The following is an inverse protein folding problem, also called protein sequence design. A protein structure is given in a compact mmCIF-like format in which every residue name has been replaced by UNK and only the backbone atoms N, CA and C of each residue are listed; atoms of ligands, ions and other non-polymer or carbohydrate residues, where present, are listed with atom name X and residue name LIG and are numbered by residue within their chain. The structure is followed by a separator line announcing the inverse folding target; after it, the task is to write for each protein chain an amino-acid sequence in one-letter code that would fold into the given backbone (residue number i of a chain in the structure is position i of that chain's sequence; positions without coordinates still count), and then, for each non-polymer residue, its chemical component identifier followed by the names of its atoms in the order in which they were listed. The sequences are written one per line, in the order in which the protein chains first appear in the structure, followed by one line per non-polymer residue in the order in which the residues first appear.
data_IF_169041887971
#
_entry.id   IF_169041887971
#
_cell.length_a   1.000
_cell.length_b   1.000
_cell.length_c   1.000
_cell.angle_alpha   90.00
_cell.angle_beta   90.00
_cell.angle_gamma   90.00
#
_symmetry.space_group_name_H-M   'P 1'
#
loop_
_entity.id
_entity.type
_entity.pdbx_description
1 polymer ?
#
# COMPACT_ATOMS: atom_id res chain seq x y z
N UNK A 1 5.09 64.14 -36.51
CA UNK A 1 3.48 63.40 -36.69
C UNK A 1 3.38 62.18 -36.65
N UNK A 2 2.52 61.26 -36.13
CA UNK A 2 2.35 59.68 -35.62
C UNK A 2 2.42 59.15 -37.14
N UNK A 3 2.83 57.57 -36.88
CA UNK A 3 2.18 56.75 -36.70
C UNK A 3 3.48 55.61 -37.63
N UNK A 4 3.63 54.70 -36.20
CA UNK A 4 3.60 53.28 -35.84
C UNK A 4 2.65 52.47 -36.51
N UNK A 5 3.60 51.48 -37.21
CA UNK A 5 2.87 50.02 -38.18
C UNK A 5 4.12 48.94 -37.76
N UNK A 6 4.22 48.03 -37.09
CA UNK A 6 4.56 47.09 -36.94
C UNK A 6 4.42 46.02 -35.37
N UNK A 7 3.16 45.75 -35.02
CA UNK A 7 3.06 44.99 -33.71
C UNK A 7 3.24 42.94 -34.23
N UNK A 8 4.79 43.01 -33.96
CA UNK A 8 4.80 41.07 -33.76
C UNK A 8 3.60 40.47 -32.47
N UNK A 9 2.90 39.88 -33.22
CA UNK A 9 2.25 39.00 -32.16
C UNK A 9 3.09 38.18 -31.00
N UNK A 10 2.62 38.19 -29.67
CA UNK A 10 3.24 37.29 -28.69
C UNK A 10 2.96 36.42 -28.45
N UNK A 11 3.74 34.65 -29.09
CA UNK A 11 3.85 33.89 -29.37
C UNK A 11 3.02 33.06 -28.23
N UNK A 12 2.38 32.59 -28.09
CA UNK A 12 1.47 31.12 -27.56
C UNK A 12 2.38 30.38 -26.49
N UNK A 13 2.53 30.35 -25.04
CA UNK A 13 2.54 29.82 -23.90
C UNK A 13 2.68 28.14 -24.45
N UNK A 14 3.28 26.99 -24.54
CA UNK A 14 3.03 25.96 -23.90
C UNK A 14 1.91 25.70 -22.96
N UNK A 15 1.20 24.86 -22.97
CA UNK A 15 0.26 24.76 -21.88
C UNK A 15 0.64 23.78 -20.71
N UNK A 16 0.83 23.95 -19.64
CA UNK A 16 1.19 23.29 -18.18
C UNK A 16 0.18 22.31 -18.02
N UNK A 17 0.08 21.54 -17.94
CA UNK A 17 -0.37 20.08 -17.62
C UNK A 17 -0.76 20.70 -15.94
N UNK A 18 -1.66 20.34 -15.70
CA UNK A 18 -2.50 20.40 -14.40
C UNK A 18 -2.92 18.82 -14.13
N UNK A 19 -2.46 18.28 -13.15
CA UNK A 19 -3.15 16.98 -12.67
C UNK A 19 -4.58 16.83 -12.05
N UNK A 20 -4.91 15.58 -12.32
CA UNK A 20 -6.29 15.64 -12.02
C UNK A 20 -7.26 15.77 -10.12
N UNK A 21 -8.34 16.17 -10.68
CA UNK A 21 -8.37 16.64 -8.88
C UNK A 21 -9.05 15.16 -8.20
N UNK A 22 -9.03 15.19 -7.35
CA UNK A 22 -9.04 13.86 -6.43
C UNK A 22 -10.58 13.29 -6.40
N UNK A 23 -11.03 12.37 -6.53
CA UNK A 23 -12.08 12.07 -6.25
C UNK A 23 -13.04 12.36 -5.06
N UNK A 24 -14.10 13.45 -4.73
CA UNK A 24 -14.48 13.85 -3.20
C UNK A 24 -15.08 12.35 -2.61
N UNK A 25 -15.13 11.69 -1.50
CA UNK A 25 -15.29 11.48 -0.52
C UNK A 25 -16.83 10.78 -0.41
N UNK A 26 -17.18 9.92 -0.89
CA UNK A 26 -18.76 9.62 0.46
C UNK A 26 -18.33 8.15 0.16
N UNK A 27 -18.58 7.37 1.43
CA UNK A 27 -17.92 6.37 2.08
C UNK A 27 -18.65 5.17 1.84
N UNK A 28 -17.21 3.75 1.76
CA UNK A 28 -17.86 2.63 1.82
C UNK A 28 -16.65 1.92 1.69
N UNK A 29 -16.15 0.59 2.44
CA UNK A 29 -15.67 -0.45 1.93
C UNK A 29 -14.35 -0.33 1.30
N UNK A 30 -13.02 -0.44 2.06
CA UNK A 30 -11.41 -0.44 2.09
C UNK A 30 -11.22 -2.19 1.26
N UNK A 31 -11.89 -2.19 0.14
CA UNK A 31 -11.20 -3.01 -1.10
C UNK A 31 -9.54 -2.67 -1.42
N UNK A 32 -8.75 -3.54 -2.05
CA UNK A 32 -7.64 -3.26 -2.07
C UNK A 32 -7.17 -2.22 -3.11
N UNK A 33 -6.27 -1.05 -3.04
CA UNK A 33 -6.38 0.14 -3.83
C UNK A 33 -6.53 0.00 -5.06
N UNK A 34 -7.46 0.69 -5.35
CA UNK A 34 -8.07 0.72 -7.25
C UNK A 34 -6.99 1.66 -7.26
N UNK A 35 -5.68 1.17 -7.85
CA UNK A 35 -4.59 1.96 -8.41
C UNK A 35 -4.86 2.54 -9.98
N UNK A 36 -6.12 2.46 -10.49
CA UNK A 36 -6.03 2.70 -11.94
C UNK A 36 -6.05 3.95 -11.58
N UNK A 37 -5.05 4.63 -11.68
CA UNK A 37 -4.97 5.99 -12.28
C UNK A 37 -3.64 6.14 -12.85
N UNK A 38 -3.81 6.28 -14.40
CA UNK A 38 -2.96 6.59 -15.37
C UNK A 38 -2.71 8.16 -14.97
N UNK A 39 -1.55 8.98 -15.27
CA UNK A 39 -1.84 10.15 -15.08
C UNK A 39 -2.76 10.57 -16.29
N UNK A 40 -3.97 10.97 -16.62
CA UNK A 40 -4.86 11.55 -17.81
C UNK A 40 -3.94 12.77 -18.96
N UNK A 41 -3.90 11.79 -20.23
CA UNK A 41 -3.30 13.23 -20.41
C UNK A 41 -4.57 14.46 -20.58
N UNK A 42 -3.87 15.44 -20.16
CA UNK A 42 -4.75 16.70 -20.10
C UNK A 42 -4.80 17.65 -20.82
N UNK A 43 -5.80 17.43 -22.01
CA UNK A 43 -5.75 18.36 -23.21
C UNK A 43 -7.34 19.50 -22.49
N UNK A 44 -6.24 20.57 -22.67
CA UNK A 44 -7.48 21.47 -22.40
C UNK A 44 -7.39 22.78 -22.29
N UNK A 45 -7.20 23.59 -22.99
CA UNK A 45 -6.91 24.62 -23.92
C UNK A 45 -7.74 25.73 -22.50
N UNK A 46 -7.27 25.95 -21.05
CA UNK A 46 -7.87 27.28 -20.14
C UNK A 46 -6.67 28.33 -20.22
N UNK A 47 -6.40 29.12 -20.86
CA UNK A 47 -4.99 29.98 -20.61
C UNK A 47 -5.41 30.01 -18.98
N UNK A 48 -4.15 29.75 -18.38
CA UNK A 48 -3.67 30.37 -17.11
C UNK A 48 -3.67 31.84 -16.93
N UNK A 49 -4.33 33.13 -16.50
CA UNK A 49 -4.12 34.55 -16.86
C UNK A 49 -3.45 35.09 -15.44
N UNK A 50 -2.42 35.49 -15.64
CA UNK A 50 -1.94 36.03 -14.57
C UNK A 50 -2.43 37.42 -13.33
N UNK A 51 -2.77 37.25 -12.53
CA UNK A 51 -3.29 37.74 -11.87
C UNK A 51 -2.68 38.94 -11.07
N UNK A 52 -1.77 38.49 -10.33
CA UNK A 52 -0.43 39.33 -9.76
C UNK A 52 0.79 38.85 -10.05
N UNK A 53 1.74 39.70 -10.02
CA UNK A 53 3.41 39.83 -10.41
C UNK A 53 3.69 39.87 -9.43
N UNK A 54 4.22 39.70 -8.11
CA UNK A 54 5.32 40.31 -7.19
C UNK A 54 7.06 40.17 -7.33
N UNK A 55 7.65 41.14 -7.96
CA UNK A 55 9.21 40.95 -8.48
C UNK A 55 9.72 41.79 -8.76
N UNK A 56 10.94 41.46 -9.05
CA UNK A 56 11.35 42.92 -10.14
C UNK A 56 10.96 42.49 -11.90
N UNK A 57 10.53 43.25 -12.36
CA UNK A 57 10.31 43.71 -13.66
C UNK A 57 11.48 43.45 -14.70
N UNK A 58 11.45 43.74 -15.65
CA UNK A 58 12.34 43.75 -16.90
C UNK A 58 11.89 45.26 -17.34
N UNK A 59 12.66 46.05 -17.94
CA UNK A 59 12.52 47.02 -18.91
C UNK A 59 10.69 46.87 -20.54
N UNK A 60 10.68 45.37 -20.34
CA UNK A 60 9.20 45.47 -21.07
C UNK A 60 8.23 44.94 -20.34
N UNK A 61 8.19 44.86 -18.73
CA UNK A 61 7.44 44.95 -18.01
C UNK A 61 7.04 43.23 -17.58
N UNK A 62 8.16 42.33 -18.15
CA UNK A 62 8.10 41.12 -17.78
C UNK A 62 8.41 40.57 -16.67
N UNK A 63 7.77 39.54 -15.94
CA UNK A 63 8.79 39.40 -14.84
C UNK A 63 10.04 38.91 -15.32
N UNK A 64 11.34 39.01 -14.24
CA UNK A 64 12.69 39.01 -14.05
C UNK A 64 13.27 38.84 -12.96
N UNK A 65 14.32 37.80 -12.89
CA UNK A 65 14.70 37.59 -11.01
C UNK A 65 13.49 36.87 -10.42
N UNK A 66 13.65 36.65 -9.31
CA UNK A 66 13.29 35.97 -8.17
C UNK A 66 11.71 37.03 -8.11
N UNK A 67 10.32 36.24 -8.76
CA UNK A 67 9.24 36.30 -8.58
C UNK A 67 8.09 35.53 -8.03
N UNK A 68 6.92 35.90 -7.60
CA UNK A 68 5.53 35.36 -6.80
C UNK A 68 4.62 35.68 -8.32
N UNK A 69 3.99 34.77 -8.90
CA UNK A 69 3.28 35.07 -9.54
C UNK A 69 2.02 34.20 -8.99
N UNK A 70 0.69 34.92 -9.12
CA UNK A 70 -0.22 34.36 -8.96
C UNK A 70 -1.26 34.24 -10.16
N UNK A 71 -1.72 32.92 -10.16
CA UNK A 71 -2.94 32.83 -11.41
C UNK A 71 -4.42 32.81 -10.83
N UNK A 72 -5.38 32.89 -11.74
CA UNK A 72 -6.82 33.04 -11.77
C UNK A 72 -7.48 31.85 -11.11
N UNK A 73 -6.30 30.44 -10.86
CA UNK A 73 -6.85 29.84 -10.61
C UNK A 73 -6.56 30.05 -9.16
N UNK A 74 -5.83 30.78 -8.48
CA UNK A 74 -5.40 30.67 -6.98
C UNK A 74 -4.00 30.10 -6.84
N UNK A 75 -3.46 29.33 -7.52
CA UNK A 75 -2.15 28.91 -7.87
C UNK A 75 -1.77 29.97 -7.81
N UNK A 76 0.14 29.52 -7.54
CA UNK A 76 1.02 30.33 -7.10
C UNK A 76 2.33 29.81 -7.42
N UNK A 77 3.46 30.70 -8.73
CA UNK A 77 4.33 30.17 -8.65
C UNK A 77 5.33 30.99 -8.20
N UNK A 78 6.26 29.97 -7.16
CA UNK A 78 7.58 31.11 -7.23
C UNK A 78 9.13 30.82 -7.61
N UNK A 79 9.52 31.52 -7.96
CA UNK A 79 10.60 31.11 -8.86
C UNK A 79 11.40 32.49 -9.62
N UNK A 80 12.47 31.60 -10.42
CA UNK A 80 13.36 33.02 -11.00
C UNK A 80 12.53 32.61 -12.64
N UNK A 81 12.85 33.86 -12.76
CA UNK A 81 12.39 34.19 -14.50
C UNK A 81 13.19 35.32 -15.31
N UNK A 82 13.31 34.69 -16.29
CA UNK A 82 14.07 35.69 -17.32
C UNK A 82 13.02 35.96 -18.71
N UNK A 83 13.28 36.81 -18.84
CA UNK A 83 11.68 38.27 -19.86
C UNK A 83 10.59 37.55 -20.11
N UNK A 84 9.86 36.93 -18.40
CA UNK A 84 9.03 36.71 -18.45
C UNK A 84 8.65 35.13 -18.66
N UNK A 85 9.92 34.07 -18.64
CA UNK A 85 9.45 32.78 -18.77
C UNK A 85 10.05 32.30 -17.33
N UNK A 86 9.81 31.19 -16.66
CA UNK A 86 10.49 30.48 -15.66
C UNK A 86 11.61 29.78 -16.13
N UNK A 87 12.86 30.49 -15.29
CA UNK A 87 13.74 29.75 -15.63
C UNK A 87 15.11 29.90 -14.67
N UNK A 88 15.14 28.78 -13.78
CA UNK A 88 15.84 28.38 -12.53
C UNK A 88 14.82 27.67 -11.75
N UNK A 89 15.59 27.88 -10.38
CA UNK A 89 14.88 26.95 -9.78
C UNK A 89 13.31 27.70 -9.32
N UNK A 90 11.91 27.09 -9.16
CA UNK A 90 11.14 27.72 -9.09
C UNK A 90 10.31 26.35 -7.98
N UNK A 91 9.23 27.25 -7.49
CA UNK A 91 8.26 26.15 -6.65
C UNK A 91 6.94 26.66 -7.33
N UNK A 92 5.93 25.59 -7.84
CA UNK A 92 4.45 25.88 -8.00
C UNK A 92 3.79 25.17 -6.66
N UNK A 93 2.68 26.30 -5.97
CA UNK A 93 1.96 25.61 -4.94
C UNK A 93 0.24 26.01 -5.72
N UNK A 94 -0.08 24.12 -5.61
CA UNK A 94 -1.39 23.97 -6.27
C UNK A 94 -2.46 24.74 -5.41
N UNK A 95 -3.97 25.34 -5.59
CA UNK A 95 -4.34 25.48 -4.59
C UNK A 95 -5.41 24.27 -3.49
N UNK A 96 -5.14 23.36 -4.05
CA UNK A 96 -5.31 22.20 -3.44
C UNK A 96 -4.36 22.11 -2.28
N UNK A 97 -3.41 23.01 -2.19
CA UNK A 97 -2.13 22.35 -1.50
C UNK A 97 -1.00 21.70 -1.39
N UNK A 98 -1.38 20.54 -2.67
CA UNK A 98 -0.09 20.21 -3.48
C UNK A 98 1.34 21.16 -3.99
N UNK A 99 2.22 21.06 -3.90
CA UNK A 99 3.52 22.02 -4.33
C UNK A 99 4.64 20.71 -5.08
N UNK A 100 5.02 21.55 -6.39
CA UNK A 100 5.74 20.83 -7.34
C UNK A 100 7.36 21.75 -7.33
N UNK A 101 8.14 21.36 -6.99
CA UNK A 101 9.52 22.18 -6.88
C UNK A 101 10.54 21.62 -8.24
N UNK A 102 11.25 22.49 -8.56
CA UNK A 102 12.09 21.81 -9.56
C UNK A 102 13.37 23.11 -10.38
N UNK A 103 13.36 22.44 -11.23
CA UNK A 103 14.07 23.60 -12.05
C UNK A 103 13.71 23.67 -13.45
N UNK A 104 13.62 25.68 -14.28
CA UNK A 104 12.55 25.47 -14.94
C UNK A 104 13.80 26.04 -16.35
N UNK A 105 12.97 25.95 -17.30
CA UNK A 105 13.66 26.32 -18.47
C UNK A 105 13.00 26.41 -19.55
N UNK A 106 12.91 28.13 -19.72
CA UNK A 106 11.83 28.41 -21.08
C UNK A 106 10.43 27.70 -20.31
N UNK A 107 9.84 27.97 -19.46
CA UNK A 107 8.86 27.59 -18.48
C UNK A 107 8.89 26.28 -18.20
N UNK A 108 9.27 25.37 -18.94
CA UNK A 108 9.41 23.68 -18.56
C UNK A 108 10.16 23.16 -17.56
N UNK A 109 9.41 22.64 -16.86
CA UNK A 109 10.34 21.78 -15.92
C UNK A 109 11.21 20.72 -16.58
N UNK A 110 12.53 20.47 -15.92
CA UNK A 110 13.62 20.08 -16.31
C UNK A 110 14.50 19.31 -15.01
N UNK A 111 14.99 17.89 -15.60
CA UNK A 111 15.89 17.49 -14.40
C UNK A 111 14.77 16.64 -13.24
N UNK A 112 15.46 16.68 -12.13
CA UNK A 112 14.84 16.17 -10.85
C UNK A 112 13.90 16.93 -10.24
N UNK A 113 12.36 16.85 -10.01
CA UNK A 113 11.24 17.66 -9.75
C UNK A 113 10.55 16.71 -8.16
N UNK A 114 10.03 17.74 -7.35
CA UNK A 114 9.76 16.46 -6.45
C UNK A 114 7.82 17.28 -6.28
N UNK A 115 7.20 16.44 -6.92
CA UNK A 115 5.65 16.95 -6.57
C UNK A 115 5.58 16.33 -4.64
N UNK A 116 4.88 17.26 -3.69
CA UNK A 116 4.14 16.60 -2.97
C UNK A 116 2.76 16.83 -2.78
N UNK A 117 1.96 15.38 -2.87
CA UNK A 117 0.68 15.95 -2.86
C UNK A 117 -0.22 16.60 -1.57
N UNK A 118 -1.46 16.44 -2.06
CA UNK A 118 -2.34 17.20 -0.51
C UNK A 118 -2.08 16.42 1.18
N UNK A 119 -2.40 15.14 0.41
CA UNK A 119 -2.00 14.58 1.61
C UNK A 119 -0.39 14.42 2.54
N UNK A 120 0.54 14.89 1.72
CA UNK A 120 1.82 14.83 2.33
C UNK A 120 2.57 13.60 1.43
N UNK A 121 2.08 12.52 0.98
CA UNK A 121 2.70 11.97 -0.07
C UNK A 121 3.49 12.60 -0.99
N UNK A 122 4.51 11.82 -1.27
CA UNK A 122 5.48 12.44 -2.38
C UNK A 122 6.19 11.54 -3.43
N UNK A 123 6.27 12.51 -4.75
CA UNK A 123 6.77 11.97 -6.12
C UNK A 123 7.96 12.77 -6.19
N UNK A 124 9.07 11.79 -6.30
CA UNK A 124 10.22 12.42 -7.09
C UNK A 124 10.48 11.71 -8.27
N UNK A 125 10.46 12.30 -8.96
CA UNK A 125 10.35 12.31 -10.54
C UNK A 125 11.75 12.84 -11.85
N UNK A 126 11.39 12.08 -12.56
CA UNK A 126 12.75 12.84 -13.79
C UNK A 126 12.10 13.73 -14.89
N UNK A 127 11.85 14.76 -15.29
CA UNK A 127 10.88 15.54 -15.49
C UNK A 127 11.89 15.79 -16.99
N UNK A 128 11.17 16.00 -18.53
CA UNK A 128 11.75 16.40 -19.60
C UNK A 128 10.70 17.50 -20.18
N UNK A 129 11.06 18.64 -20.63
CA UNK A 129 9.89 19.28 -21.37
C UNK A 129 8.69 19.17 -20.20
N UNK A 130 8.55 19.36 -18.92
CA UNK A 130 7.42 19.40 -18.14
C UNK A 130 6.91 17.82 -17.78
N UNK A 131 6.91 16.85 -18.36
CA UNK A 131 6.78 15.63 -18.74
C UNK A 131 7.59 14.40 -17.72
N UNK A 132 6.75 14.06 -16.83
CA UNK A 132 7.49 12.80 -16.53
C UNK A 132 8.43 11.75 -17.53
N UNK A 133 9.40 11.65 -17.27
CA UNK A 133 10.17 10.96 -18.25
C UNK A 133 11.28 10.54 -17.85
N UNK A 134 11.64 9.20 -17.48
CA UNK A 134 12.91 9.02 -16.76
C UNK A 134 12.33 8.16 -15.43
N UNK A 135 13.49 8.22 -14.39
CA UNK A 135 13.26 7.41 -12.82
C UNK A 135 12.59 8.09 -12.34
N UNK A 136 11.66 8.02 -11.70
CA UNK A 136 10.96 8.11 -10.21
C UNK A 136 10.84 7.28 -8.90
N UNK A 137 10.34 7.78 -8.17
CA UNK A 137 10.15 7.18 -6.83
C UNK A 137 8.83 7.60 -6.25
N UNK A 138 8.07 6.90 -5.73
CA UNK A 138 6.77 7.46 -5.11
C UNK A 138 7.01 7.22 -3.76
N UNK A 139 6.61 7.60 -2.34
CA UNK A 139 6.91 7.32 -1.15
C UNK A 139 5.06 8.23 -0.18
N UNK A 140 4.76 7.45 0.89
CA UNK A 140 3.28 7.65 1.45
C UNK A 140 3.86 8.57 2.76
N UNK A 141 2.64 9.27 3.13
CA UNK A 141 2.96 10.17 4.22
C UNK A 141 3.87 9.91 5.67
N UNK A 142 4.58 8.66 5.33
CA UNK A 142 5.02 8.13 6.62
C UNK A 142 6.69 8.40 6.22
N UNK A 143 6.39 8.64 4.80
CA UNK A 143 7.75 8.91 4.34
C UNK A 143 8.63 7.04 3.36
N UNK A 144 7.85 6.12 3.74
CA UNK A 144 7.96 4.75 3.01
C UNK A 144 7.58 4.60 1.48
N UNK A 145 8.75 4.46 1.39
CA UNK A 145 8.67 3.97 -0.65
C UNK A 145 7.75 2.95 -1.36
N UNK A 146 6.60 3.62 -1.56
CA UNK A 146 5.76 2.69 -2.23
C UNK A 146 5.28 2.34 -3.82
N UNK A 147 6.46 3.26 -4.74
CA UNK A 147 6.76 2.79 -5.50
C UNK A 147 8.29 3.31 -6.35
N UNK A 148 9.03 2.23 -7.05
CA UNK A 148 10.17 2.58 -8.18
C UNK A 148 10.11 2.21 -9.25
N UNK A 149 10.04 2.81 -10.51
CA UNK A 149 10.38 2.73 -11.72
C UNK A 149 10.47 3.50 -12.21
N UNK A 150 10.18 3.96 -14.07
CA UNK A 150 10.49 5.10 -14.38
C UNK A 150 8.89 5.30 -15.37
N UNK A 151 9.03 6.46 -15.59
CA UNK A 151 8.27 6.99 -16.31
C UNK A 151 8.59 7.44 -18.10
N UNK A 152 7.54 7.24 -18.90
CA UNK A 152 7.84 7.95 -20.01
C UNK A 152 6.28 8.49 -20.57
N UNK A 153 6.31 9.52 -21.53
CA UNK A 153 5.45 10.41 -21.13
C UNK A 153 4.00 10.33 -20.14
N UNK A 154 4.75 10.81 -19.15
CA UNK A 154 3.71 10.69 -18.16
C UNK A 154 2.87 9.19 -17.67
N UNK A 155 3.47 8.11 -18.09
CA UNK A 155 2.40 6.80 -18.00
C UNK A 155 4.04 5.96 -17.55
N UNK A 156 3.31 5.27 -16.27
CA UNK A 156 4.69 4.48 -16.28
C UNK A 156 5.05 3.25 -17.02
N UNK A 157 6.31 2.73 -16.92
CA UNK A 157 7.10 2.26 -18.00
C UNK A 157 8.07 1.56 -17.64
N UNK A 158 8.35 -0.02 -18.62
CA UNK A 158 9.52 -0.92 -18.33
C UNK A 158 8.79 -1.45 -17.05
N UNK A 159 9.98 -1.74 -16.19
CA UNK A 159 10.16 -2.80 -14.71
C UNK A 159 10.17 -1.77 -13.69
N UNK A 160 8.60 -2.12 -12.92
CA UNK A 160 8.19 -1.26 -12.29
C UNK A 160 7.93 -1.76 -10.79
N UNK A 161 8.34 -1.32 -9.38
CA UNK A 161 8.24 -1.72 -8.01
C UNK A 161 6.77 -1.31 -7.69
N UNK A 162 5.89 -2.01 -6.97
CA UNK A 162 5.11 -1.33 -5.62
C UNK A 162 5.04 -2.07 -4.54
N UNK A 163 5.51 -1.23 -3.74
CA UNK A 163 5.47 -1.83 -2.33
C UNK A 163 4.46 -1.80 -1.27
N UNK A 164 3.92 -2.99 -0.31
CA UNK A 164 2.88 -2.35 0.13
C UNK A 164 3.49 -2.29 1.86
N UNK A 165 3.08 -1.72 2.48
CA UNK A 165 3.42 -1.56 4.37
C UNK A 165 3.55 -2.90 4.41
N UNK A 166 3.10 -4.07 4.01
CA UNK A 166 3.36 -5.21 4.88
C UNK A 166 4.64 -5.46 4.80
N UNK A 167 5.15 -5.09 3.61
CA UNK A 167 6.84 -5.71 3.44
C UNK A 167 6.61 -6.34 2.16
N UNK A 168 5.46 -6.93 1.51
CA UNK A 168 5.24 -7.24 -0.02
C UNK A 168 5.51 -6.17 -1.05
N UNK A 169 5.39 -7.40 -2.10
CA UNK A 169 5.69 -6.21 -3.34
C UNK A 169 5.48 -6.70 -4.55
N UNK A 170 4.65 -5.74 -5.44
CA UNK A 170 4.88 -6.43 -7.06
C UNK A 170 5.23 -5.58 -8.17
N UNK A 171 6.42 -6.40 -8.62
CA UNK A 171 7.16 -5.94 -9.87
C UNK A 171 6.94 -6.68 -10.79
N UNK A 172 7.45 -6.07 -12.16
CA UNK A 172 6.63 -6.48 -13.57
C UNK A 172 7.40 -5.56 -14.61
N UNK A 173 7.04 -5.71 -15.65
CA UNK A 173 7.28 -5.34 -16.81
C UNK A 173 5.44 -4.53 -16.44
N UNK A 174 5.35 -3.18 -16.66
CA UNK A 174 4.00 -3.13 -16.63
C UNK A 174 3.59 -2.71 -18.19
N UNK A 175 2.62 -2.89 -19.03
CA UNK A 175 1.68 -2.65 -20.01
C UNK A 175 1.62 -1.23 -20.73
N UNK A 176 1.10 -1.08 -21.60
CA UNK A 176 1.35 0.20 -22.05
C UNK A 176 0.31 1.44 -21.74
N UNK A 177 -0.51 1.49 -20.59
CA UNK A 177 -1.44 1.92 -19.59
C UNK A 177 -0.82 2.31 -18.50
N UNK A 178 0.52 1.73 -18.18
CA UNK A 178 1.30 1.35 -17.24
C UNK A 178 0.80 0.66 -15.87
N UNK A 179 -0.33 -0.23 -15.98
CA UNK A 179 -0.68 -1.12 -15.12
C UNK A 179 0.28 -2.45 -14.97
N UNK A 180 -0.13 -3.11 -13.67
CA UNK A 180 0.65 -4.57 -13.59
C UNK A 180 0.03 -5.33 -14.41
N UNK A 181 0.06 -5.69 -15.60
CA UNK A 181 -0.97 -6.29 -16.61
C UNK A 181 0.29 -7.14 -17.51
N UNK A 182 0.33 -8.42 -17.19
CA UNK A 182 1.11 -9.35 -18.31
C UNK A 182 1.75 -10.57 -17.69
N UNK A 183 1.98 -11.61 -18.45
CA UNK A 183 2.32 -13.39 -17.85
C UNK A 183 3.61 -12.82 -17.28
N UNK A 184 4.49 -11.99 -16.69
CA UNK A 184 5.94 -12.26 -16.26
C UNK A 184 5.87 -11.06 -15.00
N UNK A 185 4.58 -11.11 -14.51
CA UNK A 185 4.34 -10.68 -12.56
C UNK A 185 4.86 -10.85 -11.79
N UNK A 186 4.99 -10.62 -10.64
CA UNK A 186 5.45 -11.08 -9.56
C UNK A 186 5.19 -10.58 -8.22
N UNK A 187 4.29 -11.48 -7.73
CA UNK A 187 4.34 -11.04 -5.94
C UNK A 187 5.13 -11.48 -4.93
N UNK A 188 6.32 -10.73 -4.76
CA UNK A 188 7.32 -10.63 -3.61
C UNK A 188 6.90 -10.84 -2.06
N UNK A 189 6.87 -11.85 -1.34
CA UNK A 189 6.84 -12.19 -0.01
C UNK A 189 7.66 -11.24 0.90
N UNK A 190 7.09 -10.81 1.79
CA UNK A 190 7.99 -9.86 3.02
C UNK A 190 9.68 -10.43 3.18
N UNK A 191 9.88 -12.18 2.64
CA UNK A 191 11.13 -11.90 2.69
C UNK A 191 12.07 -11.88 1.80
N UNK A 192 11.50 -10.89 0.62
CA UNK A 192 12.36 -10.11 -0.33
C UNK A 192 12.72 -11.57 -1.50
N UNK A 193 12.32 -13.30 -1.01
CA UNK A 193 12.91 -14.27 -1.65
C UNK A 193 11.60 -14.99 -1.85
N UNK A 194 10.74 -15.29 -1.34
CA UNK A 194 9.42 -15.93 -2.05
C UNK A 194 8.65 -15.14 -2.84
N UNK A 195 8.09 -15.72 -3.77
CA UNK A 195 7.21 -15.28 -5.00
C UNK A 195 6.65 -16.29 -5.69
N UNK A 196 5.77 -15.63 -6.21
CA UNK A 196 4.62 -15.64 -6.65
C UNK A 196 5.03 -15.11 -8.43
N UNK A 197 5.02 -16.15 -9.28
CA UNK A 197 5.47 -15.65 -10.47
C UNK A 197 4.82 -15.71 -11.50
N UNK A 198 4.07 -14.87 -13.02
CA UNK A 198 3.33 -15.81 -13.51
C UNK A 198 2.13 -14.49 -14.21
N UNK A 199 1.07 -14.79 -14.32
CA UNK A 199 0.02 -13.74 -15.11
C UNK A 199 -0.86 -12.94 -14.01
N UNK A 200 -0.46 -11.61 -13.88
CA UNK A 200 -1.57 -10.39 -13.11
C UNK A 200 -2.16 -9.53 -14.55
N UNK A 201 -3.35 -9.28 -13.67
CA UNK A 201 -4.16 -8.06 -14.85
C UNK A 201 -4.72 -6.87 -13.82
N UNK A 202 -3.93 -6.25 -13.80
CA UNK A 202 -4.22 -4.63 -13.24
C UNK A 202 -3.55 -5.18 -11.65
N UNK A 203 -2.62 -5.86 -11.53
CA UNK A 203 -1.90 -6.22 -10.25
C UNK A 203 -2.31 -7.57 -9.37
N UNK A 204 -3.60 -8.21 -10.16
CA UNK A 204 -4.64 -9.25 -9.38
C UNK A 204 -4.05 -10.36 -10.00
N UNK A 205 -3.49 -11.27 -9.04
CA UNK A 205 -2.83 -12.64 -9.57
C UNK A 205 -4.18 -13.75 -10.50
N UNK A 206 -4.16 -13.29 -11.25
CA UNK A 206 -4.60 -14.91 -12.61
C UNK A 206 -4.00 -16.29 -12.36
N UNK A 207 -2.64 -16.01 -12.48
CA UNK A 207 -2.13 -17.65 -12.83
C UNK A 207 -0.39 -17.09 -11.60
N UNK A 208 -0.24 -17.16 -10.60
CA UNK A 208 1.31 -17.55 -9.92
C UNK A 208 1.69 -18.96 -9.35
N UNK A 209 2.70 -18.87 -9.84
CA UNK A 209 3.98 -20.32 -9.74
C UNK A 209 4.79 -19.47 -8.81
N UNK A 210 5.01 -20.46 -7.58
CA UNK A 210 5.86 -20.50 -6.53
C UNK A 210 7.36 -20.71 -7.44
N UNK A 211 7.94 -18.96 -6.58
CA UNK A 211 9.23 -18.85 -7.21
C UNK A 211 10.15 -18.49 -6.54
N UNK A 212 11.47 -18.15 -6.57
CA UNK A 212 12.49 -17.35 -5.85
C UNK A 212 13.31 -16.56 -6.42
N UNK A 213 13.47 -15.60 -5.85
CA UNK A 213 14.00 -14.20 -6.65
C UNK A 213 15.60 -14.50 -6.18
N UNK A 214 16.21 -14.94 -7.00
CA UNK A 214 17.52 -14.97 -7.06
C UNK A 214 18.62 -13.81 -6.85
N UNK A 215 18.26 -12.47 -7.31
CA UNK A 215 19.01 -11.60 -8.15
C UNK A 215 18.16 -10.43 -8.61
N UNK A 216 18.69 -9.07 -8.27
CA UNK A 216 18.06 -8.06 -8.49
C UNK A 216 19.08 -7.27 -9.91
N UNK A 217 19.17 -7.39 -10.85
CA UNK A 217 20.21 -6.62 -11.52
C UNK A 217 19.67 -5.16 -12.81
N UNK A 218 20.01 -4.49 -11.64
CA UNK A 218 19.27 -2.81 -12.34
C UNK A 218 18.24 -2.72 -12.07
N UNK A 219 17.62 -3.00 -10.82
CA UNK A 219 16.09 -3.10 -10.51
C UNK A 219 15.09 -4.46 -11.26
N UNK A 220 15.79 -5.09 -11.71
CA UNK A 220 14.70 -5.87 -13.00
C UNK A 220 15.26 -7.63 -11.98
N UNK A 221 14.07 -7.71 -11.39
CA UNK A 221 14.18 -9.70 -10.62
C UNK A 221 14.21 -10.21 -11.45
N UNK A 222 15.37 -11.43 -11.22
CA UNK A 222 15.75 -12.99 -11.72
C UNK A 222 14.77 -14.10 -10.77
N UNK A 223 14.06 -14.36 -11.20
CA UNK A 223 13.00 -15.76 -10.66
C UNK A 223 13.92 -16.95 -11.18
N UNK A 224 13.34 -17.47 -10.35
CA UNK A 224 13.19 -19.28 -10.44
C UNK A 224 12.41 -20.37 -10.03
N UNK A 225 11.57 -20.62 -11.21
CA UNK A 225 10.74 -20.90 -10.84
C UNK A 225 10.55 -22.83 -9.94
N UNK A 226 9.80 -22.88 -9.03
CA UNK A 226 9.72 -24.00 -8.29
C UNK A 226 9.14 -25.30 -9.40
N UNK A 227 10.26 -26.12 -9.52
CA UNK A 227 9.35 -27.34 -10.41
C UNK A 227 8.21 -28.05 -9.78
N UNK A 228 7.12 -28.13 -9.97
CA UNK A 228 5.90 -28.79 -10.16
C UNK A 228 5.17 -27.93 -8.68
N UNK A 229 5.44 -27.01 -8.41
CA UNK A 229 4.82 -25.72 -8.02
C UNK A 229 3.34 -25.91 -8.29
N UNK A 230 2.45 -25.83 -6.91
CA UNK A 230 1.23 -25.90 -7.34
C UNK A 230 0.36 -24.30 -8.00
N UNK A 231 0.06 -23.96 -8.63
CA UNK A 231 -0.79 -22.56 -9.21
C UNK A 231 -1.46 -21.92 -8.19
N UNK A 232 -1.59 -20.81 -8.08
CA UNK A 232 -1.85 -19.68 -7.02
C UNK A 232 -2.86 -18.72 -8.02
N UNK A 233 -4.19 -18.15 -7.62
CA UNK A 233 -4.67 -17.06 -8.23
C UNK A 233 -5.22 -16.47 -7.41
N UNK A 234 -5.98 -15.56 -7.63
CA UNK A 234 -6.85 -14.35 -6.51
C UNK A 234 -7.93 -15.49 -5.96
N UNK A 235 -8.23 -15.36 -5.06
CA UNK A 235 -9.24 -16.40 -4.40
C UNK A 235 -9.82 -15.88 -3.34
N UNK A 236 -10.03 -14.70 -2.73
CA UNK A 236 -10.74 -13.65 -1.96
C UNK A 236 -12.10 -14.47 -1.61
N UNK A 237 -12.42 -14.31 -0.27
CA UNK A 237 -13.13 -15.02 0.79
C UNK A 237 -14.35 -14.41 0.59
N UNK A 238 -15.68 -15.27 0.62
CA UNK A 238 -16.86 -14.61 0.43
C UNK A 238 -17.09 -14.58 2.07
N UNK A 239 -18.74 -14.38 2.82
CA UNK A 239 -19.39 -14.79 3.48
C UNK A 239 -19.56 -15.78 4.03
N UNK A 240 -19.63 -16.80 2.74
CA UNK A 240 -20.17 -18.74 2.60
C UNK A 240 -18.57 -19.30 2.10
N UNK A 241 -17.44 -18.57 1.28
CA UNK A 241 -17.04 -19.66 0.95
C UNK A 241 -15.09 -19.13 1.33
N UNK A 242 -14.92 -19.97 2.38
CA UNK A 242 -13.74 -19.00 2.90
C UNK A 242 -12.41 -19.22 1.78
N UNK A 243 -12.09 -20.23 0.84
CA UNK A 243 -11.33 -20.50 -0.31
C UNK A 243 -11.94 -21.80 -1.19
N UNK A 244 -11.06 -21.58 -2.49
CA UNK A 244 -11.92 -22.15 -3.72
C UNK A 244 -10.34 -23.95 -3.36
N UNK A 245 -9.50 -23.36 -2.57
CA UNK A 245 -8.82 -24.39 -2.35
C UNK A 245 -8.20 -24.75 -0.75
N UNK A 246 -8.86 -25.10 0.14
CA UNK A 246 -9.09 -25.15 1.57
C UNK A 246 -8.25 -25.84 2.06
N UNK A 247 -7.58 -26.70 1.01
CA UNK A 247 -6.24 -27.61 1.31
C UNK A 247 -4.84 -26.92 1.07
N UNK A 248 -4.56 -26.22 -0.09
CA UNK A 248 -3.90 -25.70 -0.79
C UNK A 248 -3.04 -24.78 0.48
N UNK A 249 -2.42 -25.13 0.89
CA UNK A 249 -1.20 -24.09 2.16
C UNK A 249 -0.17 -23.09 0.96
N UNK A 250 -0.10 -21.65 1.64
CA UNK A 250 0.24 -20.58 1.41
C UNK A 250 1.73 -21.32 1.76
N UNK A 251 2.77 -20.68 0.75
CA UNK A 251 4.27 -21.33 0.67
C UNK A 251 5.15 -20.44 1.54
N UNK A 252 5.07 -19.32 1.33
CA UNK A 252 5.74 -18.27 2.50
C UNK A 252 5.31 -18.82 4.37
N UNK A 253 3.86 -19.05 4.33
CA UNK A 253 3.79 -19.26 5.60
C UNK A 253 4.48 -20.82 5.44
N UNK A 254 4.50 -21.88 5.30
CA UNK A 254 4.67 -23.45 5.39
C UNK A 254 6.11 -23.20 5.73
N UNK A 255 7.03 -22.52 5.20
CA UNK A 255 8.40 -22.54 5.65
C UNK A 255 8.60 -21.49 6.90
N UNK A 256 7.31 -21.10 7.73
CA UNK A 256 7.93 -20.57 8.87
C UNK A 256 7.39 -20.93 9.94
N UNK A 257 5.97 -21.65 9.75
CA UNK A 257 5.22 -22.13 11.04
C UNK A 257 4.50 -23.39 10.60
N UNK A 258 4.07 -23.91 11.93
CA UNK A 258 3.44 -25.34 12.03
C UNK A 258 2.47 -25.37 13.28
N UNK A 259 1.66 -26.03 13.21
CA UNK A 259 0.75 -26.46 14.16
C UNK A 259 1.18 -27.57 15.11
N UNK A 260 0.96 -27.85 16.35
CA UNK A 260 1.37 -28.33 17.17
C UNK A 260 0.18 -28.82 18.47
N UNK A 261 0.76 -29.46 19.55
CA UNK A 261 -0.28 -29.20 20.95
C UNK A 261 0.26 -27.94 21.72
N UNK A 262 -0.73 -26.71 22.02
CA UNK A 262 -0.12 -25.56 22.82
C UNK A 262 0.42 -26.18 23.80
N UNK A 263 1.42 -25.15 24.23
CA UNK A 263 1.85 -25.02 25.80
C UNK A 263 1.40 -24.39 27.05
N UNK A 264 0.09 -24.02 26.42
CA UNK A 264 -0.47 -23.24 27.24
C UNK A 264 -1.85 -24.66 27.55
N UNK A 265 -1.75 -24.54 29.01
CA UNK A 265 -2.86 -25.47 29.54
C UNK A 265 -4.06 -25.44 29.16
N UNK A 266 -4.89 -26.72 28.45
CA UNK A 266 -6.15 -26.45 27.89
C UNK A 266 -6.66 -25.69 26.75
N UNK A 267 -5.75 -25.26 25.89
CA UNK A 267 -5.93 -24.24 25.04
C UNK A 267 -5.79 -24.95 23.85
N UNK A 268 -5.90 -26.45 23.41
CA UNK A 268 -6.20 -27.19 22.92
C UNK A 268 -4.26 -27.11 21.62
N UNK A 269 -4.49 -26.71 20.01
CA UNK A 269 -3.93 -26.68 19.45
C UNK A 269 -3.04 -25.24 19.19
N UNK A 270 -1.85 -25.01 18.86
CA UNK A 270 -0.90 -23.37 18.98
C UNK A 270 0.17 -23.73 17.40
N UNK A 271 0.05 -22.23 17.26
CA UNK A 271 1.18 -21.90 16.06
C UNK A 271 2.28 -21.78 16.62
N UNK A 272 3.15 -22.91 15.82
CA UNK A 272 5.01 -22.39 16.14
C UNK A 272 5.92 -21.86 15.28
N UNK A 273 6.44 -21.27 15.50
CA UNK A 273 7.93 -21.39 14.56
C UNK A 273 8.60 -22.29 14.10
N UNK A 274 9.16 -22.45 12.76
CA UNK A 274 9.83 -23.54 12.34
C UNK A 274 11.44 -23.12 12.10
N UNK A 275 11.99 -21.52 12.57
CA UNK A 275 12.62 -21.27 12.16
C UNK A 275 13.31 -19.89 13.09
N UNK A 276 14.74 -19.89 13.51
CA UNK A 276 14.40 -18.52 14.54
C UNK A 276 14.50 -16.94 13.36
N UNK A 277 13.34 -16.26 13.94
CA UNK A 277 13.25 -14.81 13.49
C UNK A 277 13.68 -13.66 14.15
N UNK A 278 14.18 -12.94 13.72
CA UNK A 278 13.95 -11.17 13.99
C UNK A 278 12.36 -10.49 14.60
N UNK A 279 12.39 -9.40 15.16
CA UNK A 279 11.25 -8.41 15.18
C UNK A 279 11.05 -8.40 13.34
N UNK A 280 9.62 -8.05 13.83
CA UNK A 280 9.03 -7.19 12.95
C UNK A 280 8.67 -8.47 11.70
N UNK A 281 9.04 -9.36 11.73
CA UNK A 281 8.49 -10.21 10.83
C UNK A 281 7.09 -11.16 10.28
N UNK A 282 6.91 -11.21 9.83
CA UNK A 282 5.43 -11.83 9.23
C UNK A 282 5.64 -13.49 9.14
N UNK A 283 4.69 -14.26 9.91
CA UNK A 283 5.02 -15.36 10.25
C UNK A 283 3.67 -16.35 9.89
N UNK A 284 2.54 -15.43 9.35
CA UNK A 284 1.39 -16.44 9.26
C UNK A 284 0.18 -15.51 8.75
N UNK A 285 -0.49 -15.60 7.41
CA UNK A 285 -1.89 -15.28 7.78
C UNK A 285 -3.02 -15.16 8.02
N UNK A 286 -4.48 -14.24 8.46
CA UNK A 286 -5.75 -14.77 9.05
C UNK A 286 -6.25 -14.32 8.21
N UNK A 287 -6.68 -15.52 6.89
CA UNK A 287 -7.96 -15.48 6.31
C UNK A 287 -9.20 -16.42 6.53
N UNK A 288 -10.03 -16.20 6.25
CA UNK A 288 -11.56 -15.97 7.08
C UNK A 288 -12.70 -16.22 6.06
N UNK A 289 -13.70 -16.18 5.99
CA UNK A 289 -15.10 -15.86 5.76
C UNK A 289 -15.00 -14.68 6.36
N UNK A 290 -16.18 -13.64 5.42
CA UNK A 290 -16.38 -12.30 5.75
C UNK A 290 -17.74 -12.12 6.04
N UNK A 291 -17.40 -11.49 7.07
CA UNK A 291 -19.36 -11.11 7.99
C UNK A 291 -19.23 -10.03 8.64
N UNK A 292 -20.04 -9.55 9.29
CA UNK A 292 -20.13 -8.09 9.50
C UNK A 292 -20.52 -8.29 11.29
N UNK A 293 -19.84 -6.90 11.95
CA UNK A 293 -19.72 -6.89 13.03
C UNK A 293 -21.35 -7.22 13.69
N UNK A 294 -22.15 -6.95 13.49
CA UNK A 294 -23.62 -7.08 13.63
C UNK A 294 -24.16 -8.82 13.79
N UNK A 295 -23.82 -9.47 12.48
CA UNK A 295 -23.78 -11.25 13.12
C UNK A 295 -23.24 -11.33 14.07
N UNK A 296 -22.23 -10.97 14.31
CA UNK A 296 -20.85 -11.90 15.20
C UNK A 296 -21.83 -11.39 16.68
N UNK A 297 -22.04 -9.86 16.78
CA UNK A 297 -22.84 -9.49 18.15
C UNK A 297 -23.78 -9.83 18.65
N UNK A 298 -24.47 -10.52 17.67
CA UNK A 298 -25.88 -10.83 17.41
C UNK A 298 -26.08 -12.73 17.79
N UNK A 299 -24.69 -13.52 17.54
CA UNK A 299 -24.89 -14.35 17.46
C UNK A 299 -24.32 -15.10 18.55
N UNK A 300 -24.09 -16.42 19.10
CA UNK A 300 -23.93 -17.38 20.05
C UNK A 300 -22.72 -17.46 20.29
N UNK A 301 -21.45 -16.66 21.18
CA UNK A 301 -20.47 -16.73 21.88
C UNK A 301 -19.53 -17.94 21.21
N UNK A 302 -20.19 -18.99 21.37
CA UNK A 302 -19.73 -20.19 21.24
C UNK A 302 -19.17 -20.58 19.85
N UNK A 303 -19.67 -19.30 18.83
CA UNK A 303 -19.10 -19.47 17.56
C UNK A 303 -18.57 -18.84 16.73
N UNK A 304 -17.65 -17.47 18.04
CA UNK A 304 -16.82 -16.50 18.03
C UNK A 304 -15.75 -16.78 18.21
N UNK A 305 -15.00 -18.30 18.50
CA UNK A 305 -13.53 -18.20 18.62
C UNK A 305 -12.50 -17.73 17.96
N UNK A 306 -13.00 -18.32 16.61
CA UNK A 306 -11.91 -17.53 15.42
C UNK A 306 -12.41 -16.35 14.64
N UNK A 307 -13.14 -15.72 15.57
CA UNK A 307 -13.07 -14.37 14.82
C UNK A 307 -12.24 -13.29 15.31
N UNK A 308 -11.55 -12.29 14.09
CA UNK A 308 -11.05 -11.39 14.12
C UNK A 308 -11.00 -9.84 13.35
N UNK A 309 -11.64 -9.19 13.90
CA UNK A 309 -12.08 -8.09 13.06
C UNK A 309 -11.03 -7.13 12.36
N UNK A 310 -11.34 -7.39 10.69
CA UNK A 310 -10.48 -6.76 9.63
C UNK A 310 -10.33 -5.07 10.05
N UNK A 311 -11.80 -4.55 10.03
CA UNK A 311 -11.70 -2.88 9.90
C UNK A 311 -13.17 -2.94 10.34
N UNK A 312 -13.61 -1.53 10.28
CA UNK A 312 -14.87 -1.24 11.29
C UNK A 312 -16.31 -2.34 10.32
N UNK A 313 -16.42 -2.57 9.12
CA UNK A 313 -17.50 -3.39 8.55
C UNK A 313 -17.31 -4.81 8.42
N UNK A 314 -16.35 -4.98 8.32
CA UNK A 314 -15.46 -6.74 8.47
C UNK A 314 -14.92 -7.33 9.16
N UNK A 315 -15.70 -8.58 10.08
CA UNK A 315 -15.12 -9.58 10.70
C UNK A 315 -14.63 -10.69 10.33
N UNK A 316 -13.20 -10.95 10.08
CA UNK A 316 -12.47 -12.66 9.06
C UNK A 316 -13.36 -13.48 10.61
N UNK A 317 -13.73 -14.67 9.66
CA UNK A 317 -13.96 -15.57 10.81
C UNK A 317 -13.84 -17.06 10.17
N UNK A 318 -13.07 -18.17 11.46
CA UNK A 318 -12.37 -19.42 10.30
C UNK A 318 -13.71 -20.04 11.03
N UNK A 319 -14.94 -20.60 10.95
CA UNK A 319 -15.93 -21.38 11.20
C UNK A 319 -15.69 -22.71 11.36
N UNK A 320 -16.09 -23.71 11.68
CA UNK A 320 -16.11 -24.94 11.68
C UNK A 320 -17.19 -25.26 10.42
N UNK A 321 -16.53 -26.53 9.55
CA UNK A 321 -15.46 -27.61 10.03
C UNK A 321 -13.85 -26.47 9.72
N UNK A 322 -13.53 -25.96 9.36
CA UNK A 322 -12.34 -25.10 8.87
C UNK A 322 -11.58 -24.80 9.85
N UNK A 323 -11.78 -24.51 10.83
CA UNK A 323 -10.95 -24.75 12.19
C UNK A 323 -10.16 -25.86 12.49
N UNK A 324 -10.74 -27.04 11.32
CA UNK A 324 -9.83 -27.91 11.54
C UNK A 324 -8.10 -27.87 10.58
N UNK A 325 -7.34 -27.98 10.43
CA UNK A 325 -6.16 -28.27 9.70
C UNK A 325 -6.52 -29.16 8.60
N UNK A 326 -7.15 -30.22 8.80
CA UNK A 326 -7.73 -31.78 7.95
C UNK A 326 -8.63 -30.94 7.07
N UNK A 327 -9.00 -29.71 7.14
CA UNK A 327 -9.86 -29.42 6.32
C UNK A 327 -9.99 -27.57 5.48
N UNK A 328 -9.13 -27.80 5.77
CA UNK A 328 -8.29 -26.12 6.04
C UNK A 328 -6.72 -25.65 6.54
N UNK A 329 -5.90 -25.75 5.64
CA UNK A 329 -4.50 -24.99 5.62
C UNK A 329 -4.04 -24.15 4.81
N UNK A 330 -4.91 -23.73 4.05
CA UNK A 330 -4.71 -22.44 2.91
C UNK A 330 -3.98 -21.14 3.89
N UNK A 331 -4.52 -21.13 5.50
CA UNK A 331 -4.17 -19.96 6.22
C UNK A 331 -4.07 -20.51 7.58
N UNK A 332 -2.94 -20.43 8.51
CA UNK A 332 -2.56 -20.77 9.86
C UNK A 332 -3.07 -19.64 11.28
N UNK A 333 -3.44 -18.57 10.72
CA UNK A 333 -3.61 -17.38 11.72
C UNK A 333 -4.19 -17.68 12.66
N UNK A 334 -5.59 -18.04 12.48
CA UNK A 334 -6.64 -18.51 13.63
C UNK A 334 -6.12 -19.90 14.72
N UNK A 335 -4.32 -19.99 14.21
CA UNK A 335 -4.04 -21.39 15.52
C UNK A 335 -3.41 -20.59 16.22
N UNK A 336 -3.06 -19.38 16.67
CA UNK A 336 -2.12 -18.76 17.69
C UNK A 336 -3.11 -18.82 18.92
N UNK A 337 -2.29 -19.24 19.73
CA UNK A 337 -3.27 -18.68 20.92
C UNK A 337 -3.18 -17.11 21.18
N UNK A 338 -3.69 -16.99 22.91
CA UNK A 338 -3.57 -15.88 22.87
C UNK A 338 -2.71 -16.05 24.16
N UNK A 339 -1.95 -14.92 24.35
CA UNK A 339 -1.47 -14.26 25.66
C UNK A 339 -1.51 -12.89 26.32
N UNK A 340 -1.05 -12.82 27.22
CA UNK A 340 -1.35 -11.23 27.98
C UNK A 340 -0.09 -10.96 27.86
N UNK A 341 1.32 -11.86 27.56
CA UNK A 341 2.54 -11.30 26.88
C UNK A 341 2.73 -11.77 26.01
N UNK A 342 2.50 -11.59 24.69
CA UNK A 342 2.41 -12.16 23.46
C UNK A 342 4.09 -11.88 22.83
N UNK A 343 3.54 -12.38 22.03
CA UNK A 343 5.73 -12.43 21.32
C UNK A 343 5.44 -11.99 19.71
N UNK A 344 4.13 -11.83 19.61
CA UNK A 344 3.36 -11.54 18.29
C UNK A 344 2.55 -10.82 18.57
N UNK A 345 2.18 -9.93 17.15
CA UNK A 345 0.74 -8.66 16.87
C UNK A 345 0.10 -9.50 16.05
N UNK A 346 -1.22 -9.12 15.72
CA UNK A 346 -2.10 -8.61 14.36
C UNK A 346 -1.66 -7.80 13.54
N UNK A 347 -1.56 -7.59 12.70
CA UNK A 347 -1.20 -6.49 11.93
C UNK A 347 -2.02 -6.83 9.97
N UNK A 348 -2.24 -5.57 9.84
CA UNK A 348 -2.50 -5.30 8.52
C UNK A 348 -1.74 -6.11 7.12
N UNK A 349 -2.43 -6.62 6.09
CA UNK A 349 -2.20 -7.40 5.15
C UNK A 349 -2.12 -7.69 3.57
N UNK A 350 -1.89 -7.14 2.44
CA UNK A 350 -2.52 -7.21 1.37
C UNK A 350 -1.85 -8.51 0.48
N UNK A 351 -2.55 -9.44 0.85
CA UNK A 351 -1.97 -10.80 0.25
C UNK A 351 -2.72 -11.18 -0.99
N UNK A 352 -1.83 -11.83 -2.38
CA UNK A 352 -2.20 -11.67 -3.77
C UNK A 352 -3.03 -12.44 -3.61
N UNK A 353 -2.90 -13.71 -3.23
CA UNK A 353 -3.98 -14.87 -2.77
C UNK A 353 -5.70 -14.44 -2.18
N UNK A 354 -5.39 -14.07 -0.90
CA UNK A 354 -6.70 -13.87 -0.41
C UNK A 354 -7.38 -12.61 0.06
N UNK A 355 -6.81 -11.57 -0.81
CA UNK A 355 -6.62 -10.11 -0.44
C UNK A 355 -6.15 -9.18 0.76
N UNK A 356 -7.38 -7.99 1.23
CA UNK A 356 -6.97 -7.22 2.29
C UNK A 356 -7.36 -8.16 3.37
N UNK A 357 -6.40 -8.88 4.51
CA UNK A 357 -6.82 -9.47 5.84
C UNK A 357 -5.77 -8.85 6.76
N UNK A 358 -5.67 -9.89 7.62
CA UNK A 358 -4.70 -9.44 8.84
C UNK A 358 -3.53 -10.68 9.01
N UNK A 359 -2.22 -10.53 9.30
CA UNK A 359 -1.24 -11.64 9.16
C UNK A 359 -0.65 -11.52 10.74
N UNK A 360 0.00 -12.22 11.14
CA UNK A 360 0.36 -12.11 12.38
C UNK A 360 2.02 -11.80 12.10
N UNK A 361 2.57 -11.08 12.76
CA UNK A 361 3.67 -10.36 12.89
C UNK A 361 4.92 -10.24 14.22
N UNK A 362 6.00 -10.56 14.05
CA UNK A 362 6.63 -10.63 15.19
C UNK A 362 6.90 -9.86 16.32
N UNK A 363 7.03 -9.44 17.17
CA UNK A 363 7.00 -8.24 18.43
C UNK A 363 8.71 -8.08 18.73
N UNK A 364 9.04 -9.52 18.66
CA UNK A 364 10.43 -9.62 18.97
C UNK A 364 11.16 -10.33 18.46
N UNK A 365 12.52 -10.68 18.50
CA UNK A 365 12.99 -12.25 17.67
C UNK A 365 12.20 -13.32 18.43
N UNK A 366 12.47 -14.32 17.79
CA UNK A 366 11.44 -15.68 18.43
C UNK A 366 12.33 -16.65 17.75
N UNK A 367 12.77 -17.52 18.86
CA UNK A 367 13.48 -18.73 18.17
C UNK A 367 12.61 -20.16 17.58
N UNK A 368 13.60 -20.86 17.24
CA UNK A 368 12.53 -22.13 16.34
C UNK A 368 12.12 -23.20 17.45
N UNK A 369 10.78 -23.81 16.94
CA UNK A 369 9.83 -24.12 17.88
C UNK A 369 9.45 -23.77 19.43
N UNK A 370 9.64 -22.13 19.29
CA UNK A 370 8.50 -21.63 20.41
C UNK A 370 7.40 -20.81 19.87
N UNK A 371 6.54 -21.22 20.58
CA UNK A 371 5.00 -20.91 20.35
C UNK A 371 4.49 -19.70 20.15
N UNK A 372 3.75 -19.28 18.72
CA UNK A 372 3.77 -17.89 18.58
C UNK A 372 1.96 -17.80 19.27
N UNK A 373 2.48 -16.80 19.73
CA UNK A 373 1.15 -16.18 20.49
C UNK A 373 0.40 -14.33 20.21
N UNK A 374 -0.32 -14.00 20.82
CA UNK A 374 -0.98 -12.63 20.21
C UNK A 374 -1.81 -12.16 21.59
N UNK A 375 -2.11 -10.89 21.50
CA UNK A 375 -3.36 -10.47 22.17
C UNK A 375 -4.57 -10.39 21.49
N UNK A 376 -5.45 -10.93 22.07
CA UNK A 376 -7.02 -10.55 21.21
C UNK A 376 -7.16 -9.69 21.38
N UNK A 377 -7.08 -9.29 22.41
CA UNK A 377 -7.60 -6.98 22.18
C UNK A 377 -9.34 -7.00 22.88
N UNK A 378 -10.16 -8.60 23.49
CA UNK A 378 -11.22 -8.35 24.05
C UNK A 378 -11.50 -6.96 24.76
N UNK A 379 -12.96 -6.62 25.02
CA UNK A 379 -13.08 -4.99 25.60
C UNK A 379 -12.87 -5.48 27.07
N UNK A 380 -12.30 -4.89 27.84
CA UNK A 380 -12.01 -4.91 29.28
C UNK A 380 -12.98 -4.33 29.94
N UNK A 381 -13.61 -3.42 29.68
CA UNK A 381 -14.22 -2.10 30.39
C UNK A 381 -15.76 -1.91 29.26
N UNK A 382 -16.29 -2.90 28.74
CA UNK A 382 -17.73 -2.60 27.71
C UNK A 382 -18.56 -1.33 28.44
N UNK A 383 -18.94 -0.50 27.92
CA UNK A 383 -19.81 0.88 28.42
C UNK A 383 -20.96 -0.21 29.02
N UNK A 384 -21.68 -0.03 30.29
CA UNK A 384 -23.13 -0.66 30.58
C UNK A 384 -22.65 -2.02 31.25
N UNK A 385 -21.35 -2.35 31.55
CA UNK A 385 -21.30 -4.24 32.00
C UNK A 385 -20.22 -3.71 32.81
N UNK A 386 -20.28 -5.03 33.73
CA UNK A 386 -19.29 -4.89 35.12
C UNK A 386 -18.27 -6.02 34.63
N UNK A 387 -17.84 -5.41 33.69
CA UNK A 387 -16.80 -6.86 33.74
C UNK A 387 -16.85 -6.99 32.04
N UNK A 388 -15.65 -7.60 31.74
CA UNK A 388 -14.94 -7.72 30.55
C UNK A 388 -16.25 -8.58 29.00
N UNK A 389 -15.95 -7.90 28.04
CA UNK A 389 -16.50 -8.82 26.87
C UNK A 389 -16.18 -9.78 26.42
N UNK A 390 -15.67 -10.65 27.12
CA UNK A 390 -14.58 -12.03 26.64
C UNK A 390 -15.22 -13.18 27.06
N UNK A 391 -14.55 -14.69 26.09
CA UNK A 391 -14.97 -15.91 26.86
C UNK A 391 -14.32 -15.92 28.49
N UNK A 392 -14.71 -16.91 29.01
CA UNK A 392 -14.66 -17.60 30.83
C UNK A 392 -13.30 -18.07 30.85
N UNK A 393 -12.66 -18.43 30.15
CA UNK A 393 -10.85 -18.67 30.34
C UNK A 393 -10.45 -17.75 29.64
N UNK A 394 -10.83 -16.41 28.93
CA UNK A 394 -10.30 -15.32 29.19
C UNK A 394 -10.16 -14.29 30.25
N UNK A 395 -11.01 -14.16 30.82
CA UNK A 395 -11.53 -13.77 32.02
C UNK A 395 -10.88 -14.19 33.64
N UNK A 396 -10.62 -15.41 33.61
CA UNK A 396 -9.71 -15.91 34.74
C UNK A 396 -8.44 -15.50 34.25
N UNK A 397 -7.70 -15.61 33.36
CA UNK A 397 -6.73 -15.34 33.03
C UNK A 397 -6.22 -13.81 32.93
N UNK A 398 -7.23 -13.02 32.55
CA UNK A 398 -6.72 -11.16 32.90
C UNK A 398 -7.02 -11.30 34.65
N UNK A 399 -7.49 -12.07 35.36
CA UNK A 399 -7.51 -11.92 36.61
C UNK A 399 -6.06 -12.07 37.26
N UNK A 400 -5.41 -13.12 36.65
CA UNK A 400 -4.34 -13.90 37.20
C UNK A 400 -2.82 -12.81 36.56
N UNK A 401 -3.72 -12.48 35.45
CA UNK A 401 -2.14 -11.36 34.60
C UNK A 401 -2.17 -9.95 35.55
N UNK A 402 -3.47 -9.43 35.95
CA UNK A 402 -3.13 -8.19 36.83
C UNK A 402 -2.81 -8.58 37.81
N UNK A 403 -2.83 -9.49 38.55
CA UNK A 403 -2.43 -10.00 39.74
C UNK A 403 -1.37 -10.00 40.05
N UNK A 404 -0.11 -10.88 39.11
CA UNK A 404 1.28 -10.37 39.02
C UNK A 404 1.84 -9.00 38.49
N UNK A 405 1.13 -7.74 38.14
CA UNK A 405 1.61 -6.72 37.81
C UNK A 405 1.57 -5.95 39.09
N UNK A 406 0.49 -6.51 39.99
CA UNK A 406 0.35 -5.75 41.60
C UNK A 406 1.26 -6.02 42.03
N UNK A 407 2.05 -7.19 42.22
CA UNK A 407 3.73 -7.42 42.57
C UNK A 407 4.86 -6.59 42.29
#
# INVERSE_FOLDING_TARGET
MRRRGDTCSPGSAPALAQPPGAPGGTGGSRAAPSWAGSPAAMDSDDEMVEEAVEGHLDDDGLPHGFCTVTYSSTDRFEGNFIHGEKNGRGKFLFFDGSTLEGYYVDDALQGQGVYTYEDGGVLQGTYVDGELNGPAQEYDTDGRLIFKGQYKDNIRHGVCWIYYPDGGSLVGEVNEDGEMTGEKIAYVYPDERTALYGKFIDGEMIEGKLATLLSTEEGRPHFELMPGSSMYHFDKSTSSCISTNALLPDPYESERVYVAESLISSAGEGLFSKVAVGPSTVMSFYNGVRITHQEVDSRDWTLNGNTLSLDEETVIDVPEPYNRVSKYCASLGHKANHSFTPNCIYDMFVHPRFGPIKCIRTLRAVEADEELTVAYGYDHSPPGKSGPEAPEWYQVELKAFQATQQK
#
